data_IF_817469019111
#
_entry.id   IF_817469019111
#
_cell.length_a   1.000
_cell.length_b   1.000
_cell.length_c   1.000
_cell.angle_alpha   90.00
_cell.angle_beta   90.00
_cell.angle_gamma   90.00
#
_symmetry.space_group_name_H-M   'P 1'
#
loop_
_entity.id
_entity.type
_entity.pdbx_description
1 polymer ?
#
# COMPACT_ATOMS: atom_id res chain seq x y z
N UNK A 1 15.59 27.79 -11.20
CA UNK A 1 16.42 26.06 -10.89
C UNK A 1 15.17 25.56 -11.06
N UNK A 2 14.72 24.34 -11.84
CA UNK A 2 13.72 23.28 -12.24
C UNK A 2 14.16 22.42 -11.11
N UNK A 3 13.78 22.28 -10.28
CA UNK A 3 13.70 20.74 -9.40
C UNK A 3 13.83 19.56 -10.22
N UNK A 4 14.98 18.77 -10.57
CA UNK A 4 14.54 17.33 -11.48
C UNK A 4 13.67 16.46 -11.04
N UNK A 5 13.11 15.48 -11.97
CA UNK A 5 12.02 15.12 -11.56
C UNK A 5 12.52 13.65 -11.59
N UNK A 6 12.57 13.09 -10.51
CA UNK A 6 13.07 11.70 -10.03
C UNK A 6 12.12 11.16 -10.23
N UNK A 7 13.02 10.23 -11.20
CA UNK A 7 11.79 9.30 -12.06
C UNK A 7 11.84 7.83 -11.02
N UNK A 8 10.87 7.78 -10.47
CA UNK A 8 11.21 6.92 -9.06
C UNK A 8 11.37 5.24 -9.64
N UNK A 9 12.28 4.57 -8.93
CA UNK A 9 12.70 3.20 -9.50
C UNK A 9 11.83 2.73 -8.83
N UNK A 10 10.71 2.06 -9.35
CA UNK A 10 9.81 1.12 -9.09
C UNK A 10 10.44 -0.19 -8.60
N UNK A 11 10.43 -0.84 -7.73
CA UNK A 11 10.52 -2.27 -7.49
C UNK A 11 10.20 -3.82 -8.71
N UNK A 12 10.84 -4.90 -8.45
CA UNK A 12 10.60 -5.73 -9.31
C UNK A 12 8.91 -6.34 -8.72
N UNK A 13 9.00 -5.95 -7.81
CA UNK A 13 7.60 -6.76 -6.65
C UNK A 13 6.52 -5.69 -7.11
N UNK A 14 6.36 -4.13 -7.22
CA UNK A 14 5.45 -3.31 -8.26
C UNK A 14 5.64 -3.67 -8.96
N UNK A 15 6.17 -3.85 -10.24
CA UNK A 15 6.39 -4.03 -11.72
C UNK A 15 5.35 -5.31 -12.09
N UNK A 16 5.62 -6.15 -11.05
CA UNK A 16 5.04 -7.82 -11.04
C UNK A 16 3.58 -7.69 -10.77
N UNK A 17 3.37 -7.06 -9.77
CA UNK A 17 1.98 -6.84 -9.33
C UNK A 17 0.82 -5.56 -9.17
N UNK A 18 1.21 -4.69 -10.34
CA UNK A 18 0.48 -3.60 -10.49
C UNK A 18 -0.58 -3.85 -11.46
N UNK A 19 -0.76 -5.00 -11.91
CA UNK A 19 -2.47 -5.63 -12.32
C UNK A 19 -2.88 -6.28 -11.54
N UNK A 20 -4.65 -5.89 -11.70
CA UNK A 20 -5.35 -6.32 -10.86
C UNK A 20 -5.64 -7.65 -10.74
N UNK A 21 -5.38 -8.81 -11.55
CA UNK A 21 -5.42 -10.01 -11.59
C UNK A 21 -4.24 -10.44 -11.14
N UNK A 22 -2.84 -10.10 -11.28
CA UNK A 22 -1.78 -10.77 -11.03
C UNK A 22 -1.37 -10.51 -9.05
N UNK A 23 -2.53 -9.31 -8.52
CA UNK A 23 -2.57 -8.83 -7.40
C UNK A 23 -3.23 -9.74 -6.44
N UNK A 24 -4.74 -10.42 -7.12
CA UNK A 24 -5.69 -11.05 -6.61
C UNK A 24 -5.12 -12.54 -6.48
N UNK A 25 -4.53 -12.99 -7.66
CA UNK A 25 -3.54 -14.16 -7.55
C UNK A 25 -2.64 -14.12 -6.34
N UNK A 26 -1.63 -13.10 -6.18
CA UNK A 26 -0.70 -13.16 -5.49
C UNK A 26 -1.85 -12.81 -3.70
N UNK A 27 -2.88 -12.12 -3.71
CA UNK A 27 -3.17 -12.14 -2.38
C UNK A 27 -3.72 -13.50 -1.86
N UNK A 28 -4.84 -14.10 -3.07
CA UNK A 28 -5.02 -15.23 -3.00
C UNK A 28 -4.08 -16.34 -2.05
N UNK A 29 -2.97 -16.92 -2.85
CA UNK A 29 -1.98 -17.44 -2.50
C UNK A 29 -1.32 -17.00 -1.28
N UNK A 30 -1.18 -16.06 -0.88
CA UNK A 30 -0.46 -15.64 0.63
C UNK A 30 -1.81 -15.41 1.64
N UNK A 31 -3.03 -15.32 1.33
CA UNK A 31 -4.37 -15.74 2.59
C UNK A 31 -4.52 -17.11 2.33
N UNK A 32 -4.30 -17.83 2.08
CA UNK A 32 -4.69 -19.40 1.39
C UNK A 32 -6.12 -19.34 0.98
N UNK A 33 -6.57 -18.52 0.23
CA UNK A 33 -8.31 -18.23 0.08
C UNK A 33 -8.25 -18.15 -1.00
N UNK A 34 -9.07 -18.71 -1.36
CA UNK A 34 -9.53 -18.62 -3.48
C UNK A 34 -10.27 -17.39 -3.37
N UNK A 35 -10.15 -16.29 -4.34
CA UNK A 35 -11.10 -15.56 -4.66
C UNK A 35 -11.22 -15.66 -6.35
N UNK A 36 -12.39 -15.48 -6.57
CA UNK A 36 -12.62 -15.08 -7.96
C UNK A 36 -12.18 -14.10 -8.89
N UNK A 37 -12.09 -14.25 -10.44
CA UNK A 37 -11.10 -13.26 -11.17
C UNK A 37 -12.23 -11.99 -11.43
N UNK A 38 -13.36 -11.69 -11.00
CA UNK A 38 -14.35 -10.75 -11.25
C UNK A 38 -14.29 -10.04 -9.20
N UNK A 39 -13.44 -10.41 -8.19
CA UNK A 39 -13.63 -10.00 -7.13
C UNK A 39 -12.60 -8.14 -7.56
N UNK A 40 -13.88 -7.74 -6.33
CA UNK A 40 -13.41 -6.23 -6.41
C UNK A 40 -12.09 -6.14 -5.99
N UNK A 41 -11.18 -5.53 -6.15
CA UNK A 41 -9.78 -5.07 -5.96
C UNK A 41 -9.59 -3.83 -6.38
N UNK A 42 -9.06 -2.48 -5.40
CA UNK A 42 -8.77 -1.78 -5.35
C UNK A 42 -7.51 -1.13 -4.66
N UNK A 43 -6.64 -0.96 -6.20
CA UNK A 43 -5.24 -0.28 -5.56
C UNK A 43 -5.48 1.02 -5.28
N UNK A 44 -4.65 0.93 -3.98
CA UNK A 44 -4.64 2.14 -3.01
C UNK A 44 -3.55 2.93 -2.64
N UNK A 45 -2.69 2.16 -3.24
CA UNK A 45 -1.16 2.81 -2.66
C UNK A 45 -0.49 4.10 -2.86
N UNK A 46 -0.17 4.82 -2.09
CA UNK A 46 0.62 5.81 -2.01
C UNK A 46 1.45 6.32 -2.91
N UNK A 47 1.27 7.50 -3.84
CA UNK A 47 1.81 7.91 -4.84
C UNK A 47 3.26 8.38 -4.78
N UNK A 48 2.95 8.68 -3.03
CA UNK A 48 4.48 9.59 -2.16
C UNK A 48 4.96 8.81 -1.50
N UNK A 49 5.74 7.80 -1.92
CA UNK A 49 7.00 7.25 -0.82
C UNK A 49 7.53 8.01 0.61
N UNK A 50 6.68 7.87 1.13
CA UNK A 50 7.05 8.37 2.46
C UNK A 50 8.43 8.97 2.72
N UNK A 51 9.28 7.66 2.44
CA UNK A 51 10.74 7.51 2.61
C UNK A 51 11.63 7.59 1.46
N UNK A 52 11.45 8.21 0.75
CA UNK A 52 12.25 8.38 -0.38
C UNK A 52 11.99 7.60 -2.18
N UNK A 53 13.61 7.43 -2.99
CA UNK A 53 13.39 7.02 -4.59
C UNK A 53 13.07 5.92 -4.57
N UNK A 54 12.74 4.80 -3.76
CA UNK A 54 12.25 3.56 -4.01
C UNK A 54 10.80 3.31 -3.46
N UNK A 55 9.83 2.43 -4.56
CA UNK A 55 8.65 2.28 -4.44
C UNK A 55 8.55 0.40 -4.36
N UNK A 56 8.43 0.13 -2.95
CA UNK A 56 8.47 -0.95 -2.73
C UNK A 56 7.14 -1.63 -2.30
N UNK A 57 5.77 -1.04 -1.62
CA UNK A 57 4.95 -1.19 -1.22
C UNK A 57 3.91 -1.01 -2.29
N UNK A 58 2.99 -1.77 -2.05
CA UNK A 58 1.73 -1.54 -2.40
C UNK A 58 0.56 -2.36 -1.76
N UNK A 59 -0.52 -0.84 -1.77
CA UNK A 59 -1.49 -1.10 -1.04
C UNK A 59 -2.76 -1.06 -1.51
N UNK A 60 -3.57 -1.96 -1.44
CA UNK A 60 -4.46 -2.75 -1.75
C UNK A 60 -6.32 -3.12 -0.63
N UNK A 61 -7.22 -2.65 -1.19
CA UNK A 61 -8.11 -3.01 -0.67
C UNK A 61 -9.24 -4.03 -1.35
N UNK A 62 -9.25 -5.26 -0.52
CA UNK A 62 -10.25 -6.29 -0.41
C UNK A 62 -11.29 -6.48 0.29
N UNK A 63 -12.56 -6.99 -0.01
CA UNK A 63 -13.80 -7.26 0.81
C UNK A 63 -13.98 -6.11 2.13
N UNK A 64 -13.33 -4.92 1.92
CA UNK A 64 -13.59 -4.01 2.77
C UNK A 64 -12.33 -4.00 3.74
N UNK A 65 -11.13 -4.38 3.59
CA UNK A 65 -9.75 -4.39 4.10
C UNK A 65 -8.93 -3.85 3.16
N UNK A 66 -8.50 -3.22 3.85
CA UNK A 66 -7.03 -2.29 3.49
C UNK A 66 -5.57 -3.81 4.10
N UNK A 67 -5.32 -4.01 2.91
CA UNK A 67 -4.10 -4.95 3.11
C UNK A 67 -2.57 -3.91 2.62
N UNK A 68 -1.56 -4.40 3.02
CA UNK A 68 -0.96 -3.73 2.62
C UNK A 68 0.16 -4.47 2.37
N UNK A 69 1.44 -4.86 1.24
CA UNK A 69 1.92 -5.34 0.91
C UNK A 69 3.56 -4.72 0.81
N UNK A 70 4.74 -5.05 1.64
CA UNK A 70 5.56 -4.49 1.29
C UNK A 70 6.73 -5.68 0.99
N UNK A 71 7.56 -4.84 0.01
CA UNK A 71 9.08 -6.13 -0.48
C UNK A 71 9.81 -6.06 0.77
N UNK A 72 10.29 -6.93 1.16
CA UNK A 72 11.35 -7.51 1.98
C UNK A 72 12.93 -7.26 1.65
N UNK A 73 13.51 -6.41 2.39
CA UNK A 73 14.90 -5.92 2.15
C UNK A 73 16.00 -6.80 3.21
N UNK A 74 16.67 -7.11 1.77
CA UNK A 74 18.00 -7.61 2.21
C UNK A 74 18.49 -7.34 3.45
N UNK A 75 19.21 -6.00 3.54
CA UNK A 75 19.68 -5.08 4.23
C UNK A 75 18.34 -4.60 5.72
N UNK A 76 18.80 -4.94 6.88
CA UNK A 76 17.69 -4.90 8.11
C UNK A 76 17.73 -3.02 8.09
N UNK A 77 16.85 -2.64 8.16
CA UNK A 77 16.84 -1.49 8.32
C UNK A 77 15.42 -0.94 9.59
N UNK A 78 16.46 -0.98 11.10
CA UNK A 78 15.78 -0.84 12.50
C UNK A 78 14.76 0.15 11.87
N UNK A 79 14.67 1.26 11.40
CA UNK A 79 13.26 2.45 11.20
C UNK A 79 12.13 1.81 10.21
N UNK A 80 12.67 0.57 9.91
CA UNK A 80 10.98 -0.04 9.11
C UNK A 80 9.73 0.21 9.98
N UNK A 81 9.64 -0.49 11.40
CA UNK A 81 8.67 -0.12 11.76
C UNK A 81 7.80 0.92 11.95
N UNK A 82 9.04 1.87 12.23
CA UNK A 82 8.44 3.53 12.43
C UNK A 82 7.85 4.32 10.74
N UNK A 83 8.74 3.49 9.71
CA UNK A 83 7.88 3.73 8.12
C UNK A 83 6.50 2.98 7.95
N UNK A 84 6.65 1.53 9.05
CA UNK A 84 5.58 1.24 8.91
C UNK A 84 4.08 2.26 9.52
N UNK A 85 4.01 2.37 10.69
CA UNK A 85 3.61 3.02 11.32
C UNK A 85 3.04 4.42 10.38
N UNK A 86 3.98 5.52 9.70
CA UNK A 86 3.69 6.38 9.28
C UNK A 86 3.15 6.29 7.77
N UNK A 87 2.86 5.13 7.28
CA UNK A 87 2.44 4.48 6.32
C UNK A 87 0.83 4.40 6.65
N UNK A 88 0.92 3.43 7.51
CA UNK A 88 -0.89 3.38 8.08
C UNK A 88 -1.26 4.49 8.17
N UNK A 89 -0.78 5.55 9.21
CA UNK A 89 -1.71 6.58 9.32
C UNK A 89 -2.00 7.36 8.32
N UNK A 90 -0.79 7.53 7.10
CA UNK A 90 -1.26 8.04 6.13
C UNK A 90 -2.10 7.74 5.21
N UNK A 91 -2.60 6.02 5.07
CA UNK A 91 -3.70 5.52 4.20
C UNK A 91 -4.55 5.67 4.71
N UNK A 92 -4.97 5.55 6.24
CA UNK A 92 -6.50 5.65 7.23
C UNK A 92 -6.40 7.14 6.80
N UNK A 93 -5.47 8.26 6.71
CA UNK A 93 -5.79 9.72 6.68
C UNK A 93 -6.56 10.07 5.38
N UNK A 94 -6.25 8.88 4.14
CA UNK A 94 -7.06 9.31 3.20
C UNK A 94 -8.45 8.38 3.43
N UNK A 95 -9.14 7.30 3.66
CA UNK A 95 -10.18 7.07 4.20
C UNK A 95 -10.90 8.19 5.22
N UNK A 96 -10.24 8.25 6.00
CA UNK A 96 -11.42 8.94 7.10
C UNK A 96 -10.36 10.48 7.37
N UNK A 97 -11.03 11.54 6.54
CA UNK A 97 -10.81 13.14 6.48
C UNK A 97 -10.71 13.23 7.61
N UNK A 98 -9.76 13.73 8.29
CA UNK A 98 -9.68 14.47 9.33
C UNK A 98 -10.74 14.92 10.36
N UNK A 99 -11.65 15.13 10.19
CA UNK A 99 -12.83 15.28 11.15
C UNK A 99 -13.68 14.22 11.29
N UNK A 100 -12.93 13.05 11.08
CA UNK A 100 -13.58 11.42 11.46
C UNK A 100 -12.48 11.22 12.34
N UNK A 101 -12.01 11.36 12.46
CA UNK A 101 -10.80 11.32 13.60
C UNK A 101 -10.97 11.86 14.93
N UNK A 102 -11.52 13.03 14.36
CA UNK A 102 -11.84 13.75 15.97
C UNK A 102 -13.41 13.29 15.97
N UNK A 103 -14.11 12.88 15.45
CA UNK A 103 -15.58 12.40 15.88
C UNK A 103 -15.82 11.75 17.45
N UNK A 104 -16.53 12.15 17.81
CA UNK A 104 -17.18 11.55 18.85
C UNK A 104 -18.17 9.88 18.71
N UNK A 105 -17.94 9.87 17.32
CA UNK A 105 -18.91 8.54 17.09
C UNK A 105 -17.98 7.64 16.17
N UNK A 106 -17.94 6.20 16.35
CA UNK A 106 -17.38 5.44 15.77
C UNK A 106 -17.32 5.41 14.03
N UNK A 107 -16.76 5.48 12.96
CA UNK A 107 -17.12 5.62 11.69
C UNK A 107 -16.61 3.91 11.29
N UNK A 108 -17.93 3.88 10.61
CA UNK A 108 -17.58 2.35 9.60
C UNK A 108 -17.90 2.80 8.26
#
# INVERSE_FOLDING_TARGET
>A
MTKPKHIYKDSVFRRLFDDKEKLLELYSALSGRHYAKDTQIEIVTLEEAIFGDRKNDLAFIIEGRLIILIEHQSTINPNMPLRMLVYIAKEYEKFYFSKAIYSKHFVY
#
